data_IF_262049534792
#
_entry.id   IF_262049534792
#
_cell.length_a   1.000
_cell.length_b   1.000
_cell.length_c   1.000
_cell.angle_alpha   90.00
_cell.angle_beta   90.00
_cell.angle_gamma   90.00
#
_symmetry.space_group_name_H-M   'P 1'
#
loop_
_entity.id
_entity.type
_entity.pdbx_description
1 polymer ?
#
# COMPACT_ATOMS: atom_id res chain seq x y z
N UNK A 1 -61.09 -8.13 -42.58
CA UNK A 1 -60.48 -7.45 -43.74
C UNK A 1 -58.89 -8.12 -43.37
N UNK A 2 -57.93 -8.00 -44.11
CA UNK A 2 -57.04 -8.30 -44.11
C UNK A 2 -55.84 -7.49 -43.12
N UNK A 3 -54.70 -8.15 -42.44
CA UNK A 3 -54.21 -9.48 -43.15
C UNK A 3 -52.77 -8.99 -41.84
N UNK A 4 -52.40 -10.54 -42.09
CA UNK A 4 -50.20 -10.66 -41.38
C UNK A 4 -50.18 -10.86 -39.83
N UNK A 5 -50.19 -12.50 -38.78
CA UNK A 5 -48.63 -13.53 -39.59
C UNK A 5 -47.67 -12.79 -38.98
N UNK A 6 -47.38 -13.86 -38.02
CA UNK A 6 -47.30 -15.51 -37.77
C UNK A 6 -46.29 -15.62 -36.56
N UNK A 7 -46.67 -16.46 -35.26
CA UNK A 7 -46.27 -17.80 -35.39
C UNK A 7 -45.26 -18.78 -35.85
N UNK A 8 -45.10 -19.79 -35.03
CA UNK A 8 -44.91 -20.20 -33.88
C UNK A 8 -44.15 -21.31 -33.63
N UNK A 9 -43.88 -22.20 -32.63
CA UNK A 9 -43.31 -23.26 -32.05
C UNK A 9 -41.51 -23.57 -32.27
N UNK A 10 -40.61 -24.40 -32.29
CA UNK A 10 -40.48 -25.35 -30.82
C UNK A 10 -40.82 -27.10 -31.23
N UNK A 11 -40.42 -27.61 -30.13
CA UNK A 11 -40.23 -28.97 -29.73
C UNK A 11 -39.70 -30.02 -30.72
N UNK A 12 -38.38 -30.53 -29.26
CA UNK A 12 -38.47 -32.87 -29.42
C UNK A 12 -37.85 -33.03 -29.88
N UNK A 13 -36.61 -33.83 -29.13
CA UNK A 13 -36.08 -35.15 -29.40
C UNK A 13 -35.80 -36.54 -30.44
N UNK A 14 -35.23 -36.71 -31.19
CA UNK A 14 -34.62 -38.31 -30.24
C UNK A 14 -33.32 -38.34 -30.61
N UNK A 15 -32.88 -39.79 -30.35
CA UNK A 15 -31.29 -40.23 -30.69
C UNK A 15 -31.07 -41.48 -30.80
N UNK A 16 -30.25 -41.90 -31.96
CA UNK A 16 -30.04 -43.19 -32.31
C UNK A 16 -28.10 -43.61 -32.42
N UNK A 17 -27.63 -44.69 -32.67
CA UNK A 17 -26.35 -44.83 -32.65
C UNK A 17 -25.69 -45.54 -34.05
N UNK A 18 -24.33 -45.52 -34.23
CA UNK A 18 -23.98 -45.47 -35.31
C UNK A 18 -22.46 -45.89 -35.80
N UNK A 19 -21.36 -46.37 -35.08
CA UNK A 19 -20.38 -47.47 -35.45
C UNK A 19 -18.95 -46.85 -35.98
N UNK A 20 -18.11 -47.41 -35.84
CA UNK A 20 -16.95 -47.07 -36.04
C UNK A 20 -16.43 -47.59 -37.53
N UNK A 21 -15.14 -47.21 -37.89
CA UNK A 21 -14.11 -48.20 -38.50
C UNK A 21 -12.76 -47.24 -38.88
N UNK A 22 -11.17 -47.64 -38.48
CA UNK A 22 -9.95 -47.07 -38.32
C UNK A 22 -9.38 -46.94 -39.83
N UNK A 23 -8.53 -46.75 -40.31
CA UNK A 23 -6.98 -46.53 -39.37
C UNK A 23 -5.93 -45.59 -40.43
N UNK A 24 -5.41 -44.76 -39.56
CA UNK A 24 -3.90 -45.17 -40.15
C UNK A 24 -3.25 -45.86 -41.19
N UNK A 25 -2.09 -45.78 -41.40
CA UNK A 25 -0.78 -44.79 -41.23
C UNK A 25 0.47 -45.38 -42.06
N UNK A 26 1.43 -44.19 -42.30
CA UNK A 26 2.97 -44.71 -42.88
C UNK A 26 3.25 -44.31 -43.72
N UNK A 27 4.64 -43.50 -44.22
CA UNK A 27 5.91 -43.77 -45.03
C UNK A 27 6.16 -44.11 -46.10
N UNK A 28 6.92 -43.07 -46.91
CA UNK A 28 8.08 -44.09 -47.07
C UNK A 28 9.31 -42.80 -47.83
N UNK A 29 10.18 -42.46 -48.61
CA UNK A 29 11.37 -41.63 -48.83
C UNK A 29 11.81 -41.85 -50.38
N UNK A 30 12.73 -40.29 -50.35
CA UNK A 30 13.43 -40.47 -51.36
C UNK A 30 14.45 -39.09 -51.28
N UNK A 31 15.17 -39.37 -51.93
CA UNK A 31 16.21 -38.35 -52.14
C UNK A 31 17.49 -38.93 -53.61
N UNK A 32 18.61 -37.85 -54.06
CA UNK A 32 18.83 -36.89 -53.57
C UNK A 32 18.45 -36.27 -55.48
N UNK A 33 19.51 -35.36 -56.18
CA UNK A 33 20.88 -35.26 -56.44
C UNK A 33 21.74 -33.61 -55.89
N UNK A 34 22.44 -33.38 -56.49
CA UNK A 34 23.81 -32.37 -56.70
C UNK A 34 23.52 -31.56 -58.10
N UNK A 35 23.88 -30.82 -57.58
CA UNK A 35 24.75 -29.53 -58.97
C UNK A 35 25.80 -28.76 -57.70
N UNK A 36 27.51 -28.48 -58.80
CA UNK A 36 28.07 -27.68 -58.17
C UNK A 36 28.88 -26.91 -59.05
N UNK A 37 28.80 -25.36 -58.56
CA UNK A 37 30.33 -24.58 -59.32
C UNK A 37 30.67 -23.37 -57.98
N UNK A 38 32.29 -23.47 -58.03
CA UNK A 38 33.28 -22.61 -57.62
C UNK A 38 33.68 -21.44 -57.26
N UNK A 39 33.88 -21.34 -56.23
CA UNK A 39 34.89 -19.90 -55.54
C UNK A 39 35.49 -19.67 -56.47
N UNK A 40 36.17 -18.51 -56.66
CA UNK A 40 37.47 -17.75 -56.45
C UNK A 40 37.56 -17.47 -54.81
N UNK A 41 38.96 -17.69 -54.88
CA UNK A 41 39.89 -17.32 -53.19
C UNK A 41 40.66 -15.68 -53.36
N UNK A 42 40.33 -15.18 -52.67
CA UNK A 42 41.37 -14.27 -52.41
C UNK A 42 41.71 -14.36 -50.87
N UNK A 43 42.46 -13.69 -50.16
CA UNK A 43 43.74 -14.06 -48.72
C UNK A 43 43.93 -12.60 -48.04
N UNK A 44 44.48 -13.18 -46.94
CA UNK A 44 44.15 -11.83 -44.96
C UNK A 44 43.53 -11.24 -45.34
N UNK A 45 43.54 -11.04 -43.90
CA UNK A 45 43.47 -10.93 -42.79
C UNK A 45 42.69 -10.91 -41.66
N UNK A 46 43.77 -11.64 -40.49
CA UNK A 46 42.79 -11.60 -39.38
C UNK A 46 42.72 -10.25 -38.49
N UNK A 47 41.95 -9.48 -37.96
CA UNK A 47 41.82 -8.56 -37.31
C UNK A 47 40.55 -8.91 -36.46
N UNK A 48 41.35 -9.21 -35.14
CA UNK A 48 40.22 -9.14 -33.87
C UNK A 48 39.14 -8.10 -33.28
N UNK A 49 38.06 -7.81 -33.17
CA UNK A 49 37.39 -6.66 -32.23
C UNK A 49 36.24 -7.64 -32.15
N UNK A 50 35.81 -7.47 -30.54
CA UNK A 50 34.84 -7.84 -30.37
C UNK A 50 33.05 -7.36 -30.74
N UNK A 51 32.20 -7.90 -30.90
CA UNK A 51 31.06 -7.25 -31.75
C UNK A 51 30.84 -6.57 -30.53
N UNK A 52 30.46 -4.99 -31.22
CA UNK A 52 29.54 -4.08 -30.45
C UNK A 52 28.13 -4.81 -30.42
N UNK A 53 27.40 -4.54 -29.52
CA UNK A 53 26.05 -4.76 -29.36
C UNK A 53 25.22 -3.92 -29.98
N UNK A 54 23.90 -4.23 -30.42
CA UNK A 54 23.29 -2.80 -31.28
C UNK A 54 22.75 -1.93 -30.28
N UNK A 55 22.45 -0.53 -30.79
CA UNK A 55 22.47 0.81 -30.28
C UNK A 55 20.47 0.41 -29.62
N UNK A 56 20.63 0.63 -28.53
CA UNK A 56 19.15 0.59 -27.41
C UNK A 56 19.40 2.27 -27.06
N UNK A 57 18.58 2.83 -27.37
CA UNK A 57 18.68 4.53 -27.30
C UNK A 57 17.68 4.90 -26.06
N UNK A 58 18.20 5.42 -25.23
CA UNK A 58 17.16 6.78 -24.61
C UNK A 58 16.88 5.75 -23.30
N UNK A 59 16.73 5.01 -22.40
CA UNK A 59 16.12 5.47 -21.39
C UNK A 59 17.06 5.53 -20.11
N UNK A 60 16.78 6.31 -19.00
CA UNK A 60 17.58 7.05 -18.11
C UNK A 60 18.07 6.30 -16.70
N UNK A 61 17.81 4.82 -16.87
CA UNK A 61 18.33 3.91 -16.10
C UNK A 61 19.15 3.37 -17.00
N UNK A 62 20.24 3.50 -16.82
CA UNK A 62 20.98 2.16 -17.91
C UNK A 62 21.10 0.52 -17.13
N UNK A 63 20.57 -0.11 -18.09
CA UNK A 63 20.82 -1.92 -17.74
C UNK A 63 22.07 -1.95 -16.44
N UNK A 64 21.58 -2.69 -15.77
CA UNK A 64 22.22 -3.00 -14.06
C UNK A 64 23.05 -3.98 -14.81
N UNK A 65 24.30 -4.21 -15.01
CA UNK A 65 25.44 -4.89 -15.61
C UNK A 65 25.99 -5.97 -14.64
N UNK A 66 26.18 -6.81 -14.27
CA UNK A 66 26.53 -7.37 -13.34
C UNK A 66 27.44 -8.88 -13.97
N UNK A 67 29.06 -9.05 -13.58
CA UNK A 67 29.43 -10.40 -13.68
C UNK A 67 29.80 -11.05 -12.70
N UNK A 68 29.49 -12.67 -12.77
CA UNK A 68 29.07 -13.53 -11.61
C UNK A 68 30.69 -13.63 -11.13
N UNK A 69 30.87 -13.83 -10.17
CA UNK A 69 32.50 -13.96 -9.61
C UNK A 69 31.92 -15.95 -8.72
N UNK A 70 33.31 -16.05 -8.58
CA UNK A 70 33.13 -17.39 -7.75
C UNK A 70 32.27 -17.07 -5.99
N UNK A 71 32.83 -16.06 -6.04
CA UNK A 71 32.66 -15.82 -4.17
C UNK A 71 30.82 -15.62 -4.55
N UNK A 72 30.46 -14.79 -5.31
CA UNK A 72 28.72 -14.80 -5.14
C UNK A 72 28.47 -15.79 -5.43
N UNK A 73 28.83 -17.17 -6.33
CA UNK A 73 28.31 -18.93 -6.23
C UNK A 73 28.84 -19.23 -4.80
N UNK A 74 30.25 -18.63 -4.50
CA UNK A 74 30.32 -19.28 -2.78
C UNK A 74 29.08 -18.75 -1.90
N UNK A 75 29.18 -17.78 -1.77
CA UNK A 75 27.72 -17.08 -1.04
C UNK A 75 26.43 -18.34 -1.05
N UNK A 76 26.36 -17.97 -2.49
CA UNK A 76 24.72 -19.02 -2.67
C UNK A 76 24.90 -20.08 -2.85
N UNK A 77 26.08 -20.76 -2.17
CA UNK A 77 25.92 -22.27 -2.11
C UNK A 77 26.11 -22.99 -3.29
N UNK A 78 27.17 -22.87 -4.04
CA UNK A 78 27.82 -23.43 -5.35
C UNK A 78 26.47 -23.29 -6.83
N UNK A 79 25.24 -23.19 -6.13
CA UNK A 79 24.24 -23.20 -7.14
C UNK A 79 23.37 -22.13 -7.51
N UNK A 80 23.89 -21.17 -7.73
CA UNK A 80 23.01 -19.85 -7.65
C UNK A 80 22.33 -19.70 -8.90
N UNK A 81 20.81 -19.53 -8.48
CA UNK A 81 19.78 -19.28 -9.00
C UNK A 81 19.34 -17.70 -9.35
N UNK A 82 19.35 -17.36 -11.01
CA UNK A 82 19.19 -16.01 -11.33
C UNK A 82 18.27 -15.26 -10.55
N UNK A 83 17.14 -15.50 -9.84
CA UNK A 83 16.48 -15.00 -9.15
C UNK A 83 17.21 -14.66 -7.45
N UNK A 84 17.69 -15.53 -7.49
CA UNK A 84 18.70 -15.23 -5.69
C UNK A 84 19.88 -14.19 -5.88
N UNK A 85 20.90 -14.37 -6.77
CA UNK A 85 21.89 -13.87 -7.59
C UNK A 85 21.47 -11.84 -8.04
N UNK A 86 20.58 -12.07 -8.63
CA UNK A 86 19.83 -10.48 -8.91
C UNK A 86 19.23 -9.83 -7.27
N UNK A 87 18.80 -10.46 -6.58
CA UNK A 87 18.52 -10.45 -5.01
C UNK A 87 19.67 -9.76 -4.39
N UNK A 88 20.52 -10.47 -4.21
CA UNK A 88 22.01 -10.03 -3.17
C UNK A 88 22.57 -9.00 -4.59
N UNK A 89 22.89 -8.80 -5.49
CA UNK A 89 23.45 -7.92 -6.49
C UNK A 89 22.05 -6.15 -6.48
N UNK A 90 21.21 -6.56 -5.85
CA UNK A 90 20.01 -5.60 -5.77
C UNK A 90 19.58 -5.34 -4.78
N UNK A 91 19.83 -5.40 -3.16
CA UNK A 91 19.24 -5.48 -2.24
C UNK A 91 17.33 -4.74 -1.77
N UNK A 92 18.10 -3.47 -2.50
CA UNK A 92 16.52 -2.57 -2.52
C UNK A 92 15.80 -3.15 -3.22
N UNK A 93 16.13 -3.80 -4.80
CA UNK A 93 14.70 -4.02 -5.45
C UNK A 93 14.32 -5.22 -5.08
N UNK A 94 12.86 -5.63 -4.63
CA UNK A 94 12.38 -6.46 -4.17
C UNK A 94 12.13 -7.84 -4.89
N UNK A 95 12.21 -9.30 -4.27
CA UNK A 95 12.24 -10.05 -5.25
C UNK A 95 11.08 -10.49 -6.42
N UNK A 96 10.27 -9.94 -6.23
CA UNK A 96 9.30 -10.44 -6.65
C UNK A 96 9.32 -9.29 -7.98
N UNK A 97 9.60 -7.93 -7.81
CA UNK A 97 9.92 -7.37 -9.17
C UNK A 97 10.88 -8.08 -10.20
N UNK A 98 12.38 -8.26 -9.32
CA UNK A 98 12.73 -9.38 -10.14
C UNK A 98 12.79 -10.44 -10.64
N UNK A 99 11.92 -11.22 -10.30
CA UNK A 99 10.86 -12.38 -10.87
C UNK A 99 10.16 -12.01 -11.58
N UNK A 100 9.53 -10.88 -11.70
CA UNK A 100 8.85 -10.41 -12.61
C UNK A 100 9.54 -9.60 -13.76
N UNK A 101 10.58 -9.19 -13.39
CA UNK A 101 11.71 -8.67 -14.85
C UNK A 101 12.17 -9.81 -15.47
N UNK A 102 12.30 -10.60 -15.16
CA UNK A 102 12.92 -12.17 -15.59
C UNK A 102 11.72 -12.71 -16.56
N UNK A 103 10.14 -12.74 -15.85
CA UNK A 103 9.24 -13.06 -16.69
C UNK A 103 8.72 -12.35 -18.22
N UNK A 104 8.92 -11.08 -17.50
CA UNK A 104 8.80 -10.30 -18.83
C UNK A 104 10.00 -10.33 -19.97
N UNK A 105 11.33 -11.49 -19.59
CA UNK A 105 12.53 -10.91 -20.74
C UNK A 105 13.63 -9.84 -20.63
N UNK A 106 12.95 -8.76 -19.35
CA UNK A 106 14.31 -7.51 -19.02
C UNK A 106 15.38 -8.01 -18.07
N UNK A 107 15.63 -9.79 -18.49
CA UNK A 107 17.26 -9.92 -17.69
C UNK A 107 17.71 -10.83 -18.95
N UNK A 108 18.86 -10.74 -19.08
CA UNK A 108 19.45 -11.35 -20.08
C UNK A 108 21.08 -12.20 -19.57
N UNK A 109 21.74 -13.36 -19.60
CA UNK A 109 22.29 -13.61 -19.21
C UNK A 109 23.19 -14.30 -20.58
N UNK A 110 24.36 -13.54 -20.92
CA UNK A 110 25.53 -13.75 -22.13
C UNK A 110 24.85 -13.35 -22.92
N UNK A 111 23.70 -12.42 -22.83
CA UNK A 111 22.89 -11.79 -24.20
C UNK A 111 21.86 -12.22 -24.28
N UNK A 112 21.50 -13.52 -23.69
CA UNK A 112 20.48 -14.67 -24.03
C UNK A 112 19.35 -14.35 -22.63
N UNK A 113 17.82 -13.31 -23.19
CA UNK A 113 16.91 -12.91 -22.65
C UNK A 113 16.19 -14.65 -21.71
N UNK A 114 16.51 -14.65 -20.68
CA UNK A 114 16.12 -15.59 -19.72
C UNK A 114 14.34 -15.22 -18.68
N UNK A 115 13.71 -16.24 -19.23
CA UNK A 115 12.04 -16.28 -18.92
C UNK A 115 12.24 -17.36 -18.04
N UNK A 116 13.13 -17.56 -17.20
CA UNK A 116 13.06 -18.82 -16.27
C UNK A 116 13.89 -18.33 -14.98
N UNK A 117 13.15 -17.97 -13.95
CA UNK A 117 13.66 -17.34 -12.91
C UNK A 117 14.44 -18.85 -11.80
N UNK A 118 14.43 -20.05 -12.66
CA UNK A 118 15.28 -20.64 -11.97
C UNK A 118 16.62 -21.06 -12.52
N UNK A 119 16.36 -20.35 -13.74
CA UNK A 119 18.43 -20.27 -14.23
C UNK A 119 19.34 -20.46 -12.87
N UNK A 120 20.09 -21.12 -13.75
CA UNK A 120 21.29 -21.32 -12.75
C UNK A 120 22.47 -20.76 -13.37
N UNK A 121 23.39 -19.79 -13.05
CA UNK A 121 24.26 -18.87 -13.37
C UNK A 121 26.13 -19.49 -12.97
N UNK A 122 27.05 -18.82 -13.86
CA UNK A 122 27.97 -19.45 -13.37
C UNK A 122 29.37 -18.41 -13.50
N UNK A 123 30.00 -18.73 -12.65
CA UNK A 123 31.17 -18.05 -13.10
C UNK A 123 31.45 -17.20 -14.48
N UNK A 124 31.97 -15.94 -14.51
CA UNK A 124 31.93 -15.48 -15.59
C UNK A 124 30.93 -14.77 -16.40
N UNK A 125 29.57 -15.24 -15.94
CA UNK A 125 27.95 -15.12 -16.99
C UNK A 125 27.78 -13.66 -16.65
N UNK A 126 27.68 -13.12 -17.93
CA UNK A 126 27.30 -11.33 -17.84
C UNK A 126 26.09 -11.47 -17.89
N UNK A 127 25.46 -10.90 -16.65
CA UNK A 127 23.80 -10.92 -16.55
C UNK A 127 23.39 -9.56 -15.88
N UNK A 128 22.47 -8.78 -17.26
CA UNK A 128 22.41 -7.62 -17.96
C UNK A 128 20.62 -7.84 -16.88
N UNK A 129 20.39 -6.77 -16.36
CA UNK A 129 18.83 -6.51 -15.66
C UNK A 129 18.51 -5.11 -15.85
N UNK A 130 17.14 -5.30 -16.87
CA UNK A 130 16.65 -3.70 -17.24
C UNK A 130 15.25 -3.65 -16.71
N UNK A 131 15.12 -2.77 -15.35
CA UNK A 131 14.01 -2.45 -14.37
C UNK A 131 13.78 -1.57 -15.09
N UNK A 132 11.72 -1.20 -15.80
CA UNK A 132 11.55 -0.25 -15.86
C UNK A 132 11.76 1.18 -14.66
N UNK A 133 11.85 2.03 -15.21
CA UNK A 133 11.08 3.40 -14.03
C UNK A 133 10.10 2.91 -13.57
N UNK A 134 9.49 3.31 -11.82
CA UNK A 134 8.49 3.06 -11.56
C UNK A 134 7.45 4.40 -12.26
N UNK A 135 6.72 4.16 -13.00
CA UNK A 135 5.67 5.29 -12.98
C UNK A 135 5.54 6.56 -12.24
N UNK A 136 5.90 7.39 -12.53
CA UNK A 136 5.34 8.74 -11.89
C UNK A 136 4.06 8.71 -11.24
N UNK A 137 3.27 8.01 -10.43
CA UNK A 137 1.93 8.70 -9.75
C UNK A 137 1.90 9.78 -9.90
N UNK A 138 1.44 10.84 -10.78
CA UNK A 138 1.04 11.76 -10.63
C UNK A 138 -0.13 12.38 -10.45
N UNK A 139 -0.92 12.93 -9.63
CA UNK A 139 -2.17 13.39 -9.17
C UNK A 139 -2.66 14.38 -9.93
N UNK A 140 -3.43 13.81 -11.20
CA UNK A 140 -4.33 15.12 -11.44
C UNK A 140 -5.32 15.57 -10.63
N UNK A 141 -5.98 16.89 -10.96
CA UNK A 141 -6.90 17.07 -10.53
C UNK A 141 -8.31 16.66 -10.85
N UNK A 142 -9.00 16.14 -9.76
CA UNK A 142 -10.62 15.51 -9.80
C UNK A 142 -11.60 15.94 -9.55
N UNK A 143 -13.00 16.92 -10.00
CA UNK A 143 -14.05 17.45 -9.69
C UNK A 143 -14.82 15.64 -9.23
N UNK A 144 -14.35 16.24 -7.51
CA UNK A 144 -14.99 14.87 -6.53
C UNK A 144 -15.50 15.62 -5.00
N UNK A 145 -16.58 15.43 -5.05
CA UNK A 145 -17.47 15.76 -3.37
C UNK A 145 -16.41 15.29 -2.36
N UNK A 146 -15.95 16.75 -1.78
CA UNK A 146 -15.98 16.75 -0.06
C UNK A 146 -16.71 16.66 0.32
N UNK A 147 -16.96 15.75 1.78
CA UNK A 147 -17.91 16.42 2.99
C UNK A 147 -16.73 17.37 3.71
N UNK A 148 -16.91 18.48 3.67
CA UNK A 148 -16.03 19.46 4.49
C UNK A 148 -16.77 19.53 5.35
N UNK A 149 -16.20 19.75 6.70
CA UNK A 149 -16.66 20.09 8.18
C UNK A 149 -16.38 21.08 8.69
N UNK A 150 -14.99 21.74 8.09
CA UNK A 150 -14.51 23.25 8.61
C UNK A 150 -13.42 23.58 7.42
N UNK A 151 -13.34 24.51 6.64
CA UNK A 151 -12.16 25.43 6.00
C UNK A 151 -12.08 26.77 6.65
N UNK A 152 -10.96 26.93 6.70
CA UNK A 152 -10.42 28.34 6.46
C UNK A 152 -9.32 28.88 5.72
N UNK A 153 -8.41 29.60 5.87
CA UNK A 153 -7.10 30.28 4.76
C UNK A 153 -6.36 29.23 4.84
N UNK A 154 -6.25 28.17 6.52
CA UNK A 154 -5.31 27.77 6.52
C UNK A 154 -4.78 26.19 6.79
N UNK A 155 -6.14 25.84 6.99
CA UNK A 155 -6.91 24.13 6.84
C UNK A 155 -7.93 23.72 6.39
N UNK A 156 -8.38 22.58 6.06
CA UNK A 156 -9.33 22.00 5.62
C UNK A 156 -9.72 20.87 6.55
N UNK A 157 -10.80 20.40 6.99
CA UNK A 157 -11.01 19.18 7.86
C UNK A 157 -12.21 18.76 7.38
N UNK A 158 -12.25 17.49 6.66
CA UNK A 158 -12.84 16.82 5.79
C UNK A 158 -13.59 15.41 6.42
N UNK A 159 -14.79 14.99 6.25
CA UNK A 159 -15.09 14.01 6.80
C UNK A 159 -15.08 12.83 5.40
N UNK A 160 -13.75 12.02 5.81
CA UNK A 160 -13.55 11.12 4.04
C UNK A 160 -14.73 9.82 4.25
N UNK A 161 -15.29 9.78 3.30
CA UNK A 161 -16.46 8.73 3.09
C UNK A 161 -15.17 7.06 3.31
N UNK A 162 -16.63 6.43 3.26
CA UNK A 162 -15.56 4.69 3.07
C UNK A 162 -15.17 3.94 1.51
N UNK A 163 -14.54 3.18 1.53
CA UNK A 163 -13.84 3.28 0.30
C UNK A 163 -13.10 4.05 -0.59
N UNK A 164 -13.35 5.63 0.28
CA UNK A 164 -11.97 6.37 -0.98
C UNK A 164 -11.14 6.13 0.01
N UNK A 165 -9.84 5.85 -1.39
CA UNK A 165 -8.26 5.94 -0.89
C UNK A 165 -8.04 7.11 -0.63
N UNK A 166 -6.85 7.41 0.64
CA UNK A 166 -6.63 8.58 1.01
C UNK A 166 -5.15 9.65 -0.47
N UNK A 167 -4.37 8.60 -1.08
CA UNK A 167 -3.36 9.09 -1.98
C UNK A 167 -3.12 7.94 -2.70
N UNK A 168 -3.11 8.28 -4.26
CA UNK A 168 -2.37 7.64 -5.36
C UNK A 168 -1.79 6.41 -5.11
N UNK A 169 -2.00 4.89 -5.56
CA UNK A 169 -1.17 3.98 -5.29
C UNK A 169 -1.75 2.96 -6.48
N UNK A 170 -0.94 1.79 -7.07
CA UNK A 170 -0.61 1.02 -7.75
C UNK A 170 -2.56 0.18 -7.69
N UNK A 171 -2.77 0.67 -9.10
CA UNK A 171 -4.52 0.27 -9.13
C UNK A 171 -5.44 1.19 -8.74
N UNK A 172 -4.95 2.12 -7.70
CA UNK A 172 -5.75 3.53 -7.46
C UNK A 172 -5.19 4.81 -8.17
N UNK A 173 -4.92 4.97 -9.16
CA UNK A 173 -4.19 6.04 -9.75
C UNK A 173 -4.72 7.54 -9.57
N UNK A 174 -6.23 7.40 -9.83
CA UNK A 174 -7.41 8.42 -9.64
C UNK A 174 -8.51 8.14 -8.49
N UNK A 175 -9.39 8.79 -8.68
CA UNK A 175 -10.77 8.89 -7.48
C UNK A 175 -9.85 8.71 -5.70
N UNK A 176 -8.70 9.45 -5.20
CA UNK A 176 -8.52 9.28 -4.36
C UNK A 176 -8.90 11.04 -3.91
N UNK A 177 -8.78 10.91 -2.37
CA UNK A 177 -8.61 12.24 -1.54
C UNK A 177 -7.77 13.09 -2.11
N UNK A 178 -6.76 13.08 -3.17
CA UNK A 178 -5.52 13.76 -2.99
C UNK A 178 -5.98 14.42 -4.45
N UNK A 179 -6.33 14.02 -5.32
CA UNK A 179 -7.57 14.42 -7.06
C UNK A 179 -8.31 15.16 -6.39
N UNK A 180 -9.15 14.80 -5.29
CA UNK A 180 -10.45 16.18 -4.83
C UNK A 180 -9.49 17.44 -4.46
N UNK A 181 -9.05 17.35 -3.57
CA UNK A 181 -8.26 18.41 -2.58
C UNK A 181 -7.13 19.26 -3.84
N UNK A 182 -6.47 18.81 -4.85
CA UNK A 182 -6.22 19.23 -6.07
C UNK A 182 -7.10 20.52 -6.57
N UNK A 183 -8.00 20.05 -7.05
CA UNK A 183 -9.43 20.63 -7.67
C UNK A 183 -9.97 21.25 -6.44
N UNK A 184 -10.63 21.33 -5.38
CA UNK A 184 -11.02 21.78 -4.55
C UNK A 184 -10.45 23.51 -3.93
N UNK A 185 -9.54 23.64 -3.43
CA UNK A 185 -8.31 24.01 -2.85
C UNK A 185 -7.32 25.05 -3.70
N UNK A 186 -7.33 24.63 -4.97
CA UNK A 186 -6.48 24.89 -6.14
C UNK A 186 -4.89 24.94 -5.74
N UNK A 187 -4.58 23.65 -4.67
CA UNK A 187 -3.07 24.05 -3.99
C UNK A 187 -2.12 23.98 -4.54
N UNK A 188 -1.09 24.45 -4.46
CA UNK A 188 0.41 24.82 -5.51
C UNK A 188 0.82 22.98 -4.96
N UNK A 189 1.41 22.33 -6.29
CA UNK A 189 2.06 21.15 -6.49
C UNK A 189 3.12 21.18 -5.11
N UNK A 190 3.21 20.86 -3.71
CA UNK A 190 4.37 21.19 -2.89
C UNK A 190 5.05 20.24 -2.94
N UNK A 191 6.17 20.75 -4.00
CA UNK A 191 7.67 19.99 -3.69
C UNK A 191 8.12 20.11 -2.82
N UNK A 192 8.39 19.20 -2.06
CA UNK A 192 9.45 18.85 -0.73
C UNK A 192 10.98 19.18 -1.27
N UNK A 193 11.28 19.96 -1.19
CA UNK A 193 13.22 19.87 -1.55
C UNK A 193 13.65 19.09 -0.34
N UNK A 194 14.91 18.54 -0.33
CA UNK A 194 15.71 17.95 0.44
C UNK A 194 15.82 17.93 2.19
N UNK A 195 16.18 19.59 2.28
CA UNK A 195 16.28 20.10 3.36
C UNK A 195 15.38 19.50 4.53
N UNK A 196 14.35 19.76 4.37
CA UNK A 196 12.94 18.81 4.98
C UNK A 196 12.89 17.58 4.91
N UNK A 197 14.17 16.51 5.54
CA UNK A 197 14.16 15.06 5.42
C UNK A 197 13.04 14.15 5.95
N UNK A 198 12.18 13.98 5.15
CA UNK A 198 11.64 12.58 5.80
C UNK A 198 12.25 11.66 5.18
N UNK A 199 12.75 10.74 6.21
CA UNK A 199 13.46 9.62 5.75
C UNK A 199 12.89 8.63 4.55
N UNK A 200 13.52 8.03 3.80
CA UNK A 200 13.55 6.78 2.41
C UNK A 200 12.79 6.10 3.15
N UNK A 201 11.64 5.98 2.86
CA UNK A 201 11.17 5.09 2.78
C UNK A 201 9.54 4.36 1.95
N UNK A 202 9.73 5.24 1.32
CA UNK A 202 8.32 5.25 0.47
C UNK A 202 7.77 4.62 -0.86
N UNK A 203 9.16 3.75 -1.29
CA UNK A 203 9.32 2.60 -2.10
C UNK A 203 8.90 1.28 -1.76
N UNK A 204 7.82 1.54 -0.59
CA UNK A 204 7.19 0.70 0.01
C UNK A 204 7.25 -0.33 1.22
N UNK A 205 7.93 -0.21 2.02
CA UNK A 205 8.35 -0.36 3.12
C UNK A 205 8.11 0.13 4.70
N UNK A 206 7.02 1.13 4.56
CA UNK A 206 6.77 2.04 6.04
C UNK A 206 7.49 2.75 7.17
N UNK A 207 6.78 3.01 8.16
CA UNK A 207 6.85 4.54 8.82
C UNK A 207 6.72 6.02 8.88
N UNK A 208 5.86 6.10 8.96
CA UNK A 208 5.45 7.64 8.64
C UNK A 208 5.63 7.99 10.09
N UNK A 209 7.12 9.02 9.86
CA UNK A 209 7.34 9.59 10.99
C UNK A 209 8.06 8.64 11.65
N UNK A 210 10.09 9.21 12.16
CA UNK A 210 10.74 8.39 12.92
C UNK A 210 10.73 9.18 14.27
N UNK A 211 10.28 8.25 15.26
CA UNK A 211 10.36 8.43 16.35
C UNK A 211 12.39 7.84 16.72
N UNK A 212 12.93 8.81 16.60
CA UNK A 212 14.37 9.23 17.32
C UNK A 212 14.20 9.62 18.64
N UNK A 213 13.85 8.88 19.53
CA UNK A 213 13.91 8.98 21.16
C UNK A 213 15.37 9.09 21.55
N UNK A 214 15.76 9.81 22.68
CA UNK A 214 17.09 10.08 22.62
C UNK A 214 18.19 8.72 23.76
N UNK A 215 19.30 8.21 23.45
CA UNK A 215 20.04 7.64 24.07
C UNK A 215 20.21 8.56 25.00
N UNK A 216 19.61 7.78 26.36
CA UNK A 216 20.63 8.60 27.50
C UNK A 216 21.97 8.52 27.93
N UNK A 217 22.52 9.36 27.55
CA UNK A 217 23.99 9.02 28.08
C UNK A 217 24.73 9.16 29.20
N UNK A 218 25.45 8.39 29.59
CA UNK A 218 26.05 8.15 31.23
C UNK A 218 27.11 9.24 31.40
N UNK A 219 27.07 10.51 31.40
CA UNK A 219 27.45 11.60 31.91
C UNK A 219 28.73 11.81 32.75
N UNK A 220 30.10 11.84 32.38
CA UNK A 220 31.34 12.54 32.64
C UNK A 220 31.69 13.93 32.63
N UNK A 221 32.09 14.89 33.69
CA UNK A 221 32.01 16.23 33.15
C UNK A 221 33.56 16.57 32.27
N UNK A 222 32.95 18.28 32.18
CA UNK A 222 34.06 19.04 31.28
C UNK A 222 33.78 20.29 30.63
N UNK A 223 34.14 21.34 31.28
CA UNK A 223 34.01 22.29 31.21
C UNK A 223 35.15 23.05 30.34
N UNK A 224 35.55 24.06 29.79
CA UNK A 224 34.61 25.26 30.15
C UNK A 224 34.37 26.02 28.44
N UNK A 225 33.73 26.92 28.71
CA UNK A 225 33.18 28.37 27.67
C UNK A 225 34.25 28.77 26.83
N UNK A 226 33.47 29.06 25.62
CA UNK A 226 34.07 30.08 24.24
C UNK A 226 33.09 31.05 23.95
N UNK A 227 33.35 31.89 23.93
CA UNK A 227 32.20 33.15 23.37
C UNK A 227 32.72 33.45 22.22
N UNK A 228 32.10 34.24 20.71
CA UNK A 228 32.70 35.22 19.92
C UNK A 228 31.03 34.79 18.83
N UNK A 229 31.18 36.49 18.50
CA UNK A 229 29.82 37.15 17.82
C UNK A 229 30.16 37.49 16.20
N UNK A 230 29.38 37.56 15.78
CA UNK A 230 28.76 38.68 14.45
C UNK A 230 29.98 38.07 13.59
N UNK A 231 29.82 39.12 12.40
CA UNK A 231 28.26 39.33 11.81
C UNK A 231 28.11 39.10 10.30
N UNK A 232 26.78 39.29 10.10
CA UNK A 232 26.53 38.96 8.45
C UNK A 232 26.78 39.85 7.37
N UNK A 233 27.61 38.97 6.33
CA UNK A 233 27.74 39.54 4.82
C UNK A 233 26.82 39.26 4.03
N UNK A 234 26.60 40.59 3.13
CA UNK A 234 25.68 40.60 1.92
C UNK A 234 26.43 40.01 0.38
N UNK A 235 26.92 38.62 0.00
CA UNK A 235 26.71 38.57 -1.35
C UNK A 235 25.92 38.11 -1.96
N UNK A 236 26.03 38.62 -3.34
CA UNK A 236 25.35 38.95 -4.54
C UNK A 236 25.09 37.00 -4.96
N UNK A 237 24.22 36.77 -5.13
CA UNK A 237 24.13 35.17 -5.77
C UNK A 237 23.29 35.40 -6.90
N UNK A 238 24.83 35.49 -8.16
CA UNK A 238 23.91 35.71 -9.76
C UNK A 238 23.48 33.95 -10.03
N UNK A 239 22.00 33.99 -10.13
CA UNK A 239 21.71 33.05 -10.97
C UNK A 239 22.30 32.26 -11.74
N UNK A 240 22.71 30.93 -11.27
CA UNK A 240 23.04 29.38 -12.34
C UNK A 240 22.10 28.81 -12.15
N UNK A 241 22.21 28.59 -13.86
CA UNK A 241 21.25 27.56 -14.12
C UNK A 241 21.28 26.09 -14.41
N UNK A 242 21.72 25.10 -13.02
CA UNK A 242 22.32 23.79 -13.25
C UNK A 242 21.13 23.05 -13.40
N UNK A 243 21.15 22.02 -14.11
CA UNK A 243 20.26 21.00 -14.41
C UNK A 243 20.83 19.96 -13.84
N UNK A 244 20.25 19.05 -13.00
CA UNK A 244 20.87 18.02 -12.67
C UNK A 244 19.95 16.95 -11.41
N UNK A 245 18.79 17.33 -11.03
CA UNK A 245 18.45 16.59 -9.95
C UNK A 245 16.94 15.68 -10.41
N UNK A 246 16.21 14.84 -11.51
CA UNK A 246 14.81 14.39 -11.62
C UNK A 246 14.70 13.74 -10.20
N UNK A 247 14.56 14.02 -9.14
CA UNK A 247 14.21 13.09 -7.85
C UNK A 247 12.55 12.98 -7.75
N UNK A 248 12.20 12.24 -7.36
CA UNK A 248 10.33 12.09 -7.25
C UNK A 248 9.53 12.96 -6.70
N UNK A 249 8.98 14.04 -6.68
CA UNK A 249 8.10 15.05 -6.31
C UNK A 249 7.01 14.25 -6.06
N UNK A 250 6.75 13.03 -4.95
CA UNK A 250 5.24 12.88 -4.50
C UNK A 250 4.59 13.96 -3.75
N UNK A 251 3.50 14.25 -4.97
CA UNK A 251 2.63 15.39 -4.43
C UNK A 251 1.52 15.20 -3.23
N UNK A 252 1.37 15.84 -2.28
CA UNK A 252 1.13 15.70 -0.98
C UNK A 252 0.46 16.85 -0.38
N UNK A 253 -0.89 17.55 -0.81
CA UNK A 253 -1.06 18.81 -0.62
C UNK A 253 -1.92 18.40 0.82
N UNK A 254 -0.84 18.75 1.77
CA UNK A 254 -1.68 18.88 2.73
C UNK A 254 -1.86 17.73 4.35
N UNK A 255 -1.69 16.37 3.77
CA UNK A 255 -1.94 15.59 4.30
C UNK A 255 -0.67 15.64 5.58
N UNK A 256 -1.38 15.63 6.71
CA UNK A 256 -0.45 15.21 8.30
C UNK A 256 -0.55 13.83 8.75
N UNK A 257 -1.70 13.59 8.42
CA UNK A 257 -2.30 11.87 8.44
C UNK A 257 -3.02 11.13 7.82
N UNK A 258 -3.48 10.00 8.16
CA UNK A 258 -4.48 9.23 7.45
C UNK A 258 -5.23 8.07 8.07
N UNK A 259 -6.48 7.86 7.53
CA UNK A 259 -6.92 6.49 7.96
C UNK A 259 -7.24 5.60 6.66
N UNK A 260 -7.49 4.37 7.13
CA UNK A 260 -7.29 3.23 5.97
C UNK A 260 -8.69 3.21 5.41
N UNK A 261 -8.25 2.88 3.95
CA UNK A 261 -9.47 2.86 2.59
C UNK A 261 -10.97 2.11 3.00
N UNK A 262 -11.40 1.22 4.35
CA UNK A 262 -12.62 1.07 4.68
C UNK A 262 -12.89 1.91 6.05
N UNK A 263 -11.90 3.08 6.91
CA UNK A 263 -12.81 3.25 7.66
C UNK A 263 -13.17 5.11 7.12
N UNK A 264 -13.90 5.88 7.28
CA UNK A 264 -14.79 6.86 7.21
C UNK A 264 -14.44 7.85 8.40
N UNK A 265 -14.82 9.08 8.40
CA UNK A 265 -14.73 9.97 9.50
C UNK A 265 -13.20 10.87 8.82
N UNK A 266 -13.08 11.67 10.03
CA UNK A 266 -12.72 13.19 10.13
C UNK A 266 -10.85 12.91 9.78
N UNK A 267 -10.66 13.59 8.77
CA UNK A 267 -9.13 14.27 8.34
C UNK A 267 -8.82 15.53 8.54
N UNK A 268 -7.67 16.18 8.50
CA UNK A 268 -7.22 17.78 8.41
C UNK A 268 -6.08 17.52 7.25
N UNK A 269 -6.20 18.68 6.38
CA UNK A 269 -5.41 19.09 5.39
C UNK A 269 -5.03 20.39 5.88
N UNK A 270 -3.77 20.71 5.37
CA UNK A 270 -2.88 21.93 5.46
C UNK A 270 -3.03 22.61 4.55
N UNK A 271 -3.34 23.82 4.51
CA UNK A 271 -3.27 24.50 2.85
C UNK A 271 -1.99 25.40 2.58
N UNK A 272 -1.41 25.12 3.81
CA UNK A 272 -0.20 26.13 3.56
C UNK A 272 1.15 24.68 4.04
N UNK A 273 2.59 25.48 4.15
CA UNK A 273 3.96 24.75 4.72
C UNK A 273 3.97 24.87 5.89
N UNK A 274 3.67 26.07 6.65
CA UNK A 274 3.71 26.41 8.03
C UNK A 274 2.76 25.60 8.75
N UNK A 275 0.91 25.95 8.48
CA UNK A 275 0.47 25.14 8.76
C UNK A 275 0.38 23.49 8.90
N UNK A 276 1.35 22.90 7.70
CA UNK A 276 1.50 21.41 7.66
C UNK A 276 2.17 20.96 8.63
N UNK A 277 3.33 22.13 8.87
CA UNK A 277 4.65 21.44 9.41
C UNK A 277 4.31 21.24 11.06
N UNK A 278 3.14 22.86 11.65
CA UNK A 278 2.81 22.64 13.16
C UNK A 278 1.69 21.40 13.27
N UNK A 279 1.37 20.88 12.99
CA UNK A 279 0.05 19.93 12.61
C UNK A 279 1.23 18.77 12.33
N UNK A 280 1.62 18.21 11.77
CA UNK A 280 2.83 17.69 12.00
C UNK A 280 3.65 16.88 13.29
N UNK A 281 3.91 18.41 13.90
CA UNK A 281 4.93 18.23 15.21
C UNK A 281 3.43 17.44 16.17
N UNK A 282 2.23 18.62 16.31
CA UNK A 282 0.97 18.05 17.35
C UNK A 282 1.17 16.22 16.98
N UNK A 283 1.24 16.03 15.39
CA UNK A 283 0.81 14.47 15.33
C UNK A 283 2.05 13.69 16.32
N UNK A 284 3.18 14.29 15.70
CA UNK A 284 4.27 13.60 16.74
C UNK A 284 4.84 13.84 18.07
N UNK A 285 4.31 14.87 18.92
CA UNK A 285 4.43 15.21 20.00
C UNK A 285 3.21 14.31 20.52
N UNK A 286 2.21 13.72 19.83
CA UNK A 286 0.93 13.46 20.25
C UNK A 286 -0.22 13.85 20.86
N UNK A 287 0.22 15.30 20.73
CA UNK A 287 -1.44 16.35 21.60
C UNK A 287 -2.54 16.33 20.83
N UNK A 288 -2.47 15.91 19.67
CA UNK A 288 -4.10 15.55 18.77
C UNK A 288 -4.64 14.44 19.40
N UNK A 289 -6.29 15.06 20.04
CA UNK A 289 -7.20 14.25 20.31
C UNK A 289 -7.51 13.31 19.05
N UNK A 290 -7.56 12.40 19.04
CA UNK A 290 -8.32 11.45 17.97
C UNK A 290 -9.35 10.18 18.69
N UNK A 291 -10.43 10.09 18.48
CA UNK A 291 -11.82 9.42 18.83
C UNK A 291 -12.15 8.56 18.16
N UNK A 292 -12.43 7.24 17.81
CA UNK A 292 -13.19 6.47 16.81
C UNK A 292 -14.34 5.48 17.59
N UNK A 293 -14.99 5.19 16.68
CA UNK A 293 -16.19 4.25 17.42
C UNK A 293 -16.23 2.90 16.32
N UNK A 294 -16.44 1.78 16.66
CA UNK A 294 -16.36 0.41 16.13
C UNK A 294 -17.23 -0.71 16.58
N UNK A 295 -17.64 -1.11 15.90
CA UNK A 295 -18.42 -2.29 16.51
C UNK A 295 -17.39 -3.73 16.41
N UNK A 296 -17.27 -4.22 17.21
CA UNK A 296 -16.30 -5.16 17.48
C UNK A 296 -16.92 -6.95 17.80
N UNK A 297 -16.64 -8.24 17.47
CA UNK A 297 -17.19 -9.15 17.84
C UNK A 297 -16.55 -9.69 19.24
N UNK A 298 -17.59 -10.38 19.98
CA UNK A 298 -17.88 -10.24 21.42
C UNK A 298 -17.73 -8.91 22.43
N UNK A 299 -18.12 -8.93 23.86
CA UNK A 299 -18.08 -8.04 24.60
C UNK A 299 -16.33 -8.17 24.98
N UNK A 300 -15.73 -7.05 25.24
CA UNK A 300 -14.37 -6.74 26.25
C UNK A 300 -15.05 -7.31 27.51
N UNK A 301 -14.18 -7.39 28.29
CA UNK A 301 -14.31 -8.01 29.59
C UNK A 301 -14.43 -7.24 30.71
N UNK A 302 -13.44 -5.78 30.44
CA UNK A 302 -13.27 -5.06 30.95
C UNK A 302 -14.06 -3.65 30.14
N UNK A 303 -14.73 -2.87 31.09
CA UNK A 303 -15.52 -2.06 30.22
C UNK A 303 -14.60 -0.69 29.52
N UNK A 304 -13.28 -0.57 30.08
CA UNK A 304 -12.37 0.44 29.54
C UNK A 304 -11.24 -0.21 29.70
N UNK A 305 -10.24 -0.09 29.15
CA UNK A 305 -8.87 -0.40 28.89
C UNK A 305 -7.75 0.37 27.93
N UNK A 306 -6.59 -0.09 28.50
CA UNK A 306 -5.24 0.56 27.40
C UNK A 306 -4.76 -0.69 26.80
N UNK A 307 -4.25 -0.50 25.89
CA UNK A 307 -3.11 -1.56 24.98
C UNK A 307 -2.25 -0.54 24.45
N UNK A 308 -0.91 -1.19 24.74
CA UNK A 308 0.14 -0.85 24.63
C UNK A 308 1.48 -1.56 23.72
N UNK A 309 1.25 -2.34 22.50
CA UNK A 309 2.44 -2.94 21.62
C UNK A 309 3.11 -2.08 20.83
N UNK A 310 4.24 -3.24 19.79
CA UNK A 310 4.71 -3.28 19.13
C UNK A 310 3.50 -3.39 17.84
N UNK A 311 3.78 -2.46 16.83
CA UNK A 311 2.91 -2.91 15.51
C UNK A 311 3.88 -2.86 14.43
N UNK A 312 3.81 -3.48 13.79
CA UNK A 312 4.62 -4.08 12.53
C UNK A 312 3.99 -5.36 11.55
N UNK A 313 4.74 -5.27 10.19
CA UNK A 313 4.15 -6.00 8.81
C UNK A 313 3.88 -7.54 9.62
N UNK A 314 3.08 -8.11 9.03
CA UNK A 314 2.56 -9.84 9.10
C UNK A 314 3.90 -9.83 8.32
N UNK A 315 4.76 -11.12 8.44
CA UNK A 315 6.05 -11.66 7.45
C UNK A 315 5.08 -12.88 7.12
N UNK A 316 3.51 -13.18 7.00
CA UNK A 316 3.40 -14.38 5.98
C UNK A 316 2.36 -13.43 5.04
N UNK A 317 2.10 -12.47 5.45
CA UNK A 317 0.97 -11.61 4.40
C UNK A 317 1.40 -10.13 4.40
N UNK A 318 1.87 -9.64 3.62
CA UNK A 318 2.21 -8.17 3.28
C UNK A 318 1.18 -7.65 3.14
N UNK A 319 -0.21 -7.71 2.96
CA UNK A 319 -1.67 -6.88 3.52
C UNK A 319 -1.66 -6.72 5.12
N UNK A 320 -1.14 -7.35 5.97
CA UNK A 320 -1.61 -7.71 7.13
C UNK A 320 -0.41 -6.91 8.12
N UNK A 321 -0.82 -6.05 9.23
CA UNK A 321 0.05 -5.70 9.88
C UNK A 321 -0.02 -6.83 11.46
N UNK A 322 0.65 -7.25 12.25
CA UNK A 322 0.81 -7.86 13.46
C UNK A 322 0.91 -7.27 14.72
N UNK A 323 1.11 -7.85 15.84
CA UNK A 323 1.07 -7.36 17.49
C UNK A 323 2.71 -7.83 17.43
N UNK A 324 3.90 -6.99 17.85
CA UNK A 324 4.77 -7.66 18.46
C UNK A 324 5.14 -7.14 20.12
N UNK A 325 6.20 -7.96 20.70
CA UNK A 325 6.57 -7.37 21.96
C UNK A 325 7.13 -5.47 21.86
N UNK A 326 7.02 -4.76 22.70
CA UNK A 326 7.84 -3.25 22.29
C UNK A 326 8.96 -3.52 22.48
N UNK A 327 9.84 -4.23 22.56
CA UNK A 327 10.87 -4.62 22.33
C UNK A 327 11.91 -5.08 21.32
N UNK A 328 10.78 -4.98 20.16
CA UNK A 328 10.80 -5.65 19.18
C UNK A 328 11.41 -4.25 17.96
N UNK A 329 12.31 -4.75 17.22
CA UNK A 329 13.08 -3.93 16.51
C UNK A 329 12.20 -3.68 14.66
N UNK A 330 11.40 -4.84 14.75
CA UNK A 330 10.89 -4.83 13.76
C UNK A 330 9.14 -4.24 13.47
N UNK A 331 9.01 -3.71 14.85
CA UNK A 331 7.77 -2.62 15.15
C UNK A 331 7.70 -1.71 15.87
N UNK A 332 6.73 -0.35 15.30
CA UNK A 332 7.24 0.83 16.42
C UNK A 332 5.77 0.74 17.05
N UNK A 333 6.37 1.69 18.48
CA UNK A 333 5.29 1.72 19.54
C UNK A 333 3.73 2.06 18.87
N UNK A 334 3.08 1.39 19.24
CA UNK A 334 1.16 1.50 19.13
C UNK A 334 0.64 1.34 20.61
N UNK A 335 0.33 2.88 20.70
CA UNK A 335 -0.86 2.63 22.08
C UNK A 335 -2.70 3.32 21.89
N UNK A 336 -3.56 2.65 22.67
CA UNK A 336 -4.81 2.79 22.01
C UNK A 336 -5.51 2.64 23.52
N UNK A 337 -6.05 3.63 24.04
CA UNK A 337 -7.28 3.13 25.30
C UNK A 337 -8.32 2.86 24.53
N UNK A 338 -9.64 2.23 25.00
CA UNK A 338 -11.21 1.46 24.25
C UNK A 338 -11.77 1.71 25.45
N UNK A 339 -13.02 1.97 25.40
CA UNK A 339 -14.03 1.90 26.03
C UNK A 339 -15.59 1.36 25.81
N UNK A 340 -15.87 0.07 26.45
CA UNK A 340 -17.17 -0.16 25.73
C UNK A 340 -18.25 0.90 25.70
N UNK A 341 -19.13 1.31 25.32
CA UNK A 341 -20.28 2.05 25.11
C UNK A 341 -21.55 1.14 25.24
N UNK A 342 -21.72 0.47 24.60
CA UNK A 342 -22.89 -0.18 24.67
C UNK A 342 -22.75 -2.28 24.56
N UNK A 343 -23.10 -2.72 25.62
CA UNK A 343 -22.88 -4.23 24.71
C UNK A 343 -24.25 -4.85 23.72
N UNK A 344 -23.71 -5.04 22.51
CA UNK A 344 -25.01 -5.95 21.73
C UNK A 344 -25.13 -7.41 21.47
N UNK A 345 -26.41 -7.64 20.91
CA UNK A 345 -26.47 -9.32 21.02
C UNK A 345 -26.03 -10.12 22.05
N UNK A 346 -26.46 -9.88 23.11
CA UNK A 346 -26.48 -10.88 24.22
C UNK A 346 -24.60 -11.16 24.62
N UNK A 347 -23.94 -9.89 24.34
CA UNK A 347 -22.59 -10.33 24.34
C UNK A 347 -22.16 -10.46 23.40
N UNK A 348 -22.48 -10.99 22.35
CA UNK A 348 -21.74 -11.69 20.71
C UNK A 348 -20.98 -10.79 20.18
N UNK A 349 -21.90 -9.33 20.46
CA UNK A 349 -20.73 -8.05 19.90
C UNK A 349 -21.21 -6.62 21.05
N UNK A 350 -20.29 -5.70 20.52
CA UNK A 350 -20.28 -4.47 21.82
C UNK A 350 -19.54 -3.19 20.55
N UNK A 351 -20.66 -1.73 20.86
CA UNK A 351 -19.81 -0.66 20.12
C UNK A 351 -18.93 -0.07 20.89
N UNK A 352 -17.66 -0.09 21.09
CA UNK A 352 -16.63 0.58 21.70
C UNK A 352 -16.11 1.61 20.98
N UNK A 353 -15.60 3.04 21.73
CA UNK A 353 -15.08 4.01 21.35
C UNK A 353 -13.60 3.47 21.37
N UNK A 354 -12.69 4.05 21.45
CA UNK A 354 -11.15 4.15 21.02
C UNK A 354 -10.94 5.65 20.54
N UNK A 355 -9.77 5.32 21.59
CA UNK A 355 -8.63 6.80 22.12
C UNK A 355 -7.51 6.59 21.35
N UNK A 356 -7.07 7.08 20.21
CA UNK A 356 -5.37 7.26 19.69
C UNK A 356 -4.53 7.97 20.79
N UNK A 357 -3.28 7.66 21.00
CA UNK A 357 -1.85 8.38 21.15
C UNK A 357 -1.32 7.89 20.13
N UNK A 358 -1.22 7.07 19.32
CA UNK A 358 -0.18 6.76 18.27
C UNK A 358 -1.22 6.62 16.93
N UNK A 359 -0.72 6.76 16.02
CA UNK A 359 -1.37 6.91 14.09
C UNK A 359 -0.82 5.47 13.78
N UNK A 360 -0.53 4.44 14.17
CA UNK A 360 0.32 3.37 13.44
C UNK A 360 -0.69 2.67 12.55
N UNK A 361 -0.42 2.28 11.48
CA UNK A 361 -1.07 0.87 10.45
C UNK A 361 -2.34 0.12 10.88
N UNK A 362 -3.50 0.19 10.25
CA UNK A 362 -4.84 -1.00 10.72
C UNK A 362 -4.45 -0.62 12.49
N UNK A 363 -4.12 0.04 13.27
CA UNK A 363 -3.72 0.21 14.59
C UNK A 363 -5.05 -0.73 15.69
N UNK A 364 -5.89 -0.20 15.24
CA UNK A 364 -7.33 -0.21 15.84
C UNK A 364 -7.90 -1.64 15.65
N UNK A 365 -7.97 -2.17 14.51
CA UNK A 365 -8.36 -3.35 14.01
C UNK A 365 -7.00 -4.28 13.89
N UNK A 366 -6.11 -4.25 14.59
CA UNK A 366 -4.69 -5.05 14.93
C UNK A 366 -5.44 -5.24 16.16
N UNK A 367 -5.37 -3.86 17.57
CA UNK A 367 -5.45 -4.48 18.70
C UNK A 367 -6.55 -4.96 19.22
N UNK A 368 -7.97 -4.63 18.83
CA UNK A 368 -9.01 -5.29 18.94
C UNK A 368 -8.96 -6.68 18.39
N UNK A 369 -8.67 -7.36 17.15
CA UNK A 369 -7.72 -8.61 17.16
C UNK A 369 -7.00 -9.40 18.22
N UNK A 370 -6.40 -8.39 18.64
CA UNK A 370 -4.86 -8.74 19.59
C UNK A 370 -6.20 -9.18 21.16
N UNK A 371 -7.08 -8.53 21.51
CA UNK A 371 -7.46 -8.45 22.58
C UNK A 371 -8.81 -9.85 22.27
N UNK A 372 -8.68 -10.40 20.97
CA UNK A 372 -9.91 -11.47 20.53
C UNK A 372 -11.12 -10.59 20.33
N UNK A 373 -11.53 -9.72 20.07
CA UNK A 373 -12.19 -8.74 19.67
C UNK A 373 -12.00 -7.89 18.22
N UNK A 374 -12.04 -8.47 17.12
CA UNK A 374 -12.13 -8.15 15.86
C UNK A 374 -13.15 -7.19 15.50
N UNK A 375 -13.01 -6.32 14.65
CA UNK A 375 -14.28 -5.32 14.08
C UNK A 375 -15.08 -6.42 13.10
N UNK A 376 -16.28 -6.54 13.39
CA UNK A 376 -17.29 -6.73 12.54
C UNK A 376 -17.42 -6.08 11.31
N UNK A 377 -17.27 -6.61 9.93
CA UNK A 377 -17.07 -6.28 9.05
C UNK A 377 -15.32 -6.86 8.06
N UNK A 378 -15.23 -6.54 9.19
CA UNK A 378 -13.37 -6.87 8.67
C UNK A 378 -12.54 -8.45 8.47
N UNK A 379 -12.83 -8.25 6.80
CA UNK A 379 -12.02 -9.27 5.85
C UNK A 379 -10.85 -9.73 6.81
N UNK A 380 -9.74 -8.51 6.70
CA UNK A 380 -8.58 -8.35 6.81
C UNK A 380 -7.92 -8.91 8.26
N UNK A 381 -8.97 -9.06 9.38
CA UNK A 381 -8.68 -9.15 10.80
C UNK A 381 -9.76 -10.07 11.59
N UNK A 382 -11.10 -10.08 10.77
CA UNK A 382 -12.39 -11.06 11.79
C UNK A 382 -12.49 -12.17 10.45
N UNK A 383 -11.75 -12.38 10.00
CA UNK A 383 -12.26 -13.45 8.75
C UNK A 383 -14.01 -13.10 8.04
N UNK A 384 -14.08 -12.07 8.57
CA UNK A 384 -14.99 -11.62 7.19
C UNK A 384 -16.72 -11.80 7.99
N UNK A 385 -17.71 -12.10 6.92
CA UNK A 385 -18.92 -11.72 6.76
C UNK A 385 -19.41 -13.20 7.78
N UNK A 386 -18.47 -14.78 7.36
CA UNK A 386 -18.79 -15.79 7.67
C UNK A 386 -18.48 -16.12 9.13
N UNK A 387 -17.39 -15.04 9.58
CA UNK A 387 -17.17 -15.22 10.97
C UNK A 387 -18.13 -14.43 12.11
N UNK A 388 -18.70 -13.32 11.14
CA UNK A 388 -19.97 -12.29 11.99
C UNK A 388 -20.65 -13.40 12.20
N UNK A 389 -21.10 -14.02 10.88
CA UNK A 389 -22.43 -14.98 11.38
C UNK A 389 -22.03 -15.93 12.15
N UNK A 390 -20.72 -16.48 12.35
CA UNK A 390 -20.92 -17.95 13.35
C UNK A 390 -20.83 -17.30 14.64
N UNK A 391 -20.42 -15.88 15.10
CA UNK A 391 -20.11 -15.21 16.48
C UNK A 391 -21.72 -14.76 16.81
N UNK A 392 -22.38 -14.22 15.89
CA UNK A 392 -23.66 -13.06 16.25
C UNK A 392 -25.08 -14.29 15.99
N UNK A 393 -24.65 -15.19 14.61
CA UNK A 393 -25.64 -15.86 14.04
C UNK A 393 -25.97 -17.10 14.74
N UNK A 394 -25.71 -17.45 15.59
CA UNK A 394 -25.79 -19.08 16.81
C UNK A 394 -27.86 -19.08 16.77
N UNK A 395 -28.11 -20.39 16.44
CA UNK A 395 -29.53 -21.16 16.92
C UNK A 395 -30.48 -20.86 15.89
N UNK A 396 -30.33 -19.57 15.19
CA UNK A 396 -31.94 -19.40 14.24
C UNK A 396 -31.10 -18.93 12.48
N UNK A 397 -31.50 -19.64 11.55
CA UNK A 397 -31.23 -19.46 10.36
C UNK A 397 -31.56 -18.07 9.69
N UNK A 398 -32.48 -17.09 10.35
CA UNK A 398 -33.30 -15.95 10.25
C UNK A 398 -32.19 -15.21 10.81
N UNK A 399 -31.66 -15.34 11.52
CA UNK A 399 -30.64 -14.60 12.44
C UNK A 399 -29.48 -14.54 11.51
N UNK A 400 -28.64 -15.81 11.17
CA UNK A 400 -27.74 -15.94 10.17
C UNK A 400 -27.92 -14.86 8.88
N UNK A 401 -28.79 -14.83 8.20
CA UNK A 401 -29.48 -14.47 7.12
C UNK A 401 -29.62 -13.11 7.30
N UNK A 402 -29.88 -12.24 8.55
CA UNK A 402 -30.20 -11.07 8.79
C UNK A 402 -28.60 -10.49 9.54
N UNK A 403 -27.21 -11.06 10.02
CA UNK A 403 -26.58 -10.96 10.36
C UNK A 403 -25.53 -10.58 9.18
N UNK A 404 -25.71 -11.58 7.60
CA UNK A 404 -25.22 -11.90 6.61
C UNK A 404 -25.66 -10.41 5.87
N UNK A 405 -26.72 -10.18 5.74
CA UNK A 405 -27.63 -8.86 5.03
C UNK A 405 -26.66 -7.21 5.71
N UNK A 406 -26.46 -7.26 7.28
CA UNK A 406 -25.96 -6.08 8.02
C UNK A 406 -24.57 -6.10 7.19
N UNK A 407 -23.57 -7.29 7.07
CA UNK A 407 -21.82 -7.39 6.51
C UNK A 407 -22.33 -7.23 5.53
N UNK A 408 -23.37 -7.44 4.37
CA UNK A 408 -23.41 -6.97 2.98
C UNK A 408 -23.66 -5.76 2.60
N UNK A 409 -24.23 -4.74 3.63
CA UNK A 409 -24.64 -3.41 3.62
C UNK A 409 -23.39 -2.74 4.24
N UNK A 410 -22.51 -2.83 4.45
CA UNK A 410 -21.15 -2.32 5.27
C UNK A 410 -20.49 -2.54 4.31
N UNK A 411 -19.79 -3.92 4.02
CA UNK A 411 -18.85 -4.22 2.82
C UNK A 411 -17.36 -3.81 3.28
N UNK A 412 -17.45 -3.40 4.94
CA UNK A 412 -16.06 -2.90 5.41
C UNK A 412 -16.02 -2.90 6.67
N UNK A 413 -14.63 -3.07 7.31
CA UNK A 413 -14.32 -3.07 8.68
C UNK A 413 -15.36 -2.09 9.66
N UNK A 414 -16.04 -2.07 10.73
CA UNK A 414 -16.90 -1.31 10.89
C UNK A 414 -16.25 -0.46 12.40
N UNK A 415 -15.60 0.51 11.64
CA UNK A 415 -15.19 1.54 11.75
C UNK A 415 -15.45 3.03 11.38
N UNK A 416 -15.29 3.96 12.28
CA UNK A 416 -15.30 5.72 12.15
C UNK A 416 -14.84 6.76 12.75
N UNK A 417 -14.38 7.65 12.12
CA UNK A 417 -13.14 8.69 12.79
C UNK A 417 -13.73 9.42 13.43
N UNK A 418 -14.69 9.71 14.33
CA UNK A 418 -15.50 10.18 14.68
C UNK A 418 -15.23 11.89 15.50
N UNK A 419 -14.16 12.09 16.28
CA UNK A 419 -13.74 13.10 16.70
C UNK A 419 -12.06 13.61 16.21
N UNK A 420 -12.05 14.75 16.23
CA UNK A 420 -10.38 15.07 15.93
C UNK A 420 -10.36 16.64 16.51
N UNK A 421 -9.77 16.79 17.35
CA UNK A 421 -9.15 17.49 17.63
C UNK A 421 -7.82 18.38 18.02
N UNK A 422 -7.22 19.71 18.25
CA UNK A 422 -6.23 19.57 18.17
C UNK A 422 -5.82 21.21 18.49
N UNK A 423 -4.84 21.64 18.20
CA UNK A 423 -4.72 23.51 18.48
C UNK A 423 -4.57 24.23 16.89
N UNK A 424 -5.12 24.98 16.93
CA UNK A 424 -5.05 25.18 15.48
C UNK A 424 -4.18 26.31 14.97
N UNK A 425 -2.91 26.24 14.11
CA UNK A 425 -1.64 26.64 13.92
C UNK A 425 -1.59 27.78 13.52
N UNK A 426 -2.54 28.78 13.42
CA UNK A 426 -2.46 30.27 12.88
C UNK A 426 -2.90 30.68 14.71
N UNK A 427 -3.70 30.20 15.15
CA UNK A 427 -4.33 30.95 16.28
C UNK A 427 -4.46 30.50 17.88
N UNK A 428 -3.87 29.51 18.03
CA UNK A 428 -3.26 28.82 19.05
C UNK A 428 -4.59 28.13 19.82
N UNK A 429 -5.62 28.39 19.20
CA UNK A 429 -6.60 28.00 19.77
C UNK A 429 -7.19 26.17 19.94
N UNK A 430 -7.29 25.79 21.03
CA UNK A 430 -7.97 24.46 20.81
C UNK A 430 -9.04 24.31 19.85
N UNK A 431 -9.51 23.22 19.01
CA UNK A 431 -10.33 23.01 18.45
C UNK A 431 -10.88 21.53 17.82
N UNK A 432 -12.16 21.40 18.46
CA UNK A 432 -12.88 19.88 18.60
C UNK A 432 -13.65 19.21 17.51
N UNK A 433 -13.28 18.70 16.36
CA UNK A 433 -14.06 18.81 15.08
C UNK A 433 -14.93 17.34 15.61
N UNK A 434 -16.13 17.15 15.19
CA UNK A 434 -17.05 16.11 15.38
C UNK A 434 -17.83 15.48 13.95
N UNK A 435 -17.87 14.06 13.51
CA UNK A 435 -18.14 13.92 12.15
C UNK A 435 -19.81 13.17 12.50
N UNK A 436 -20.98 13.09 11.50
CA UNK A 436 -21.60 12.80 11.74
C UNK A 436 -21.48 10.98 11.73
N UNK A 437 -21.83 9.86 12.44
CA UNK A 437 -21.73 8.85 12.33
C UNK A 437 -21.93 8.03 10.87
N UNK A 438 -21.52 7.22 9.59
CA UNK A 438 -21.61 7.05 8.44
C UNK A 438 -22.94 6.16 8.69
N UNK A 439 -23.90 6.69 7.53
CA UNK A 439 -25.35 5.92 7.62
C UNK A 439 -25.09 4.19 7.60
N UNK A 440 -23.88 3.74 6.47
CA UNK A 440 -23.57 2.27 6.88
C UNK A 440 -23.49 1.21 8.11
N UNK A 441 -22.49 2.32 8.41
CA UNK A 441 -22.04 2.41 10.20
C UNK A 441 -23.56 2.35 11.08
N UNK A 442 -24.39 3.16 11.06
CA UNK A 442 -25.55 3.71 11.77
C UNK A 442 -26.67 2.35 11.50
N UNK A 443 -26.99 2.10 10.21
CA UNK A 443 -27.71 0.97 10.25
C UNK A 443 -27.38 -0.40 10.80
N UNK A 444 -25.95 -0.54 10.32
CA UNK A 444 -25.22 -1.93 11.06
C UNK A 444 -25.85 -1.93 12.56
N UNK A 445 -25.07 -0.82 12.79
CA UNK A 445 -25.44 -0.82 14.54
C UNK A 445 -26.79 -1.39 15.13
N UNK A 446 -27.73 -0.24 14.40
CA UNK A 446 -29.51 -0.41 15.16
C UNK A 446 -30.12 -2.07 14.54
N UNK A 447 -29.64 -2.12 13.43
CA UNK A 447 -29.52 -3.78 12.71
C UNK A 447 -29.21 -4.90 14.17
N UNK A 448 -27.84 -4.70 14.73
CA UNK A 448 -27.57 -5.45 15.52
C UNK A 448 -28.56 -5.21 17.02
N UNK A 449 -28.60 -4.25 17.63
CA UNK A 449 -29.44 -3.31 18.64
C UNK A 449 -30.83 -3.79 18.65
N UNK A 450 -31.85 -4.09 17.11
CA UNK A 450 -32.76 -4.61 16.91
C UNK A 450 -32.96 -6.38 16.89
N UNK A 451 -31.80 -7.24 17.14
CA UNK A 451 -31.62 -8.28 17.55
C UNK A 451 -31.66 -8.45 18.85
N UNK A 452 -30.47 -7.41 19.42
CA UNK A 452 -30.76 -7.85 20.78
C UNK A 452 -32.30 -7.45 21.61
N UNK A 453 -33.14 -6.31 21.46
CA UNK A 453 -34.31 -6.57 21.46
C UNK A 453 -34.97 -7.63 21.84
N UNK A 454 -34.66 -8.47 20.65
CA UNK A 454 -35.50 -9.84 20.17
C UNK A 454 -34.86 -10.76 20.77
N UNK A 455 -33.94 -11.21 22.29
CA UNK A 455 -33.43 -12.30 22.95
C UNK A 455 -33.74 -12.21 24.11
#
# INVERSE_FOLDING_TARGET
MTSRKSCLAALLQTAVKGTRVQQRLVFLRTWPPSNRSRRPLKFIQHSEQPARCFSCAAQEHGPFQFTTSEDDLRALKGKARLDAFLVQQQPEVSRAKIQEAIKAGRVTVNSQAQLKTSTVVKAGDAVCLTLPRPAQLRADPEDLPLDIVFEDDWLLVVNKAAGMVVHPSPGHESGTLVNALLHHCSLPPIELTEDMQAPTSLLGLGSAYTDEEEEEDFGVEGAPKGSCSSPVDKGQLTARTEAGSDRSSVIRPGIVHRIDKGTSGLLVIAKDARTHNHLCQQFKTHTVRRVYQSIVLGCPRESEGSIQTGIGRDPRDRKRMAVYPLSSNRARRAASHYKVLETLTGGTAALVEWRLQTGRTHQIRVHAKHLGHPLFGDETYSGGGANCVKRIGLGKNLRQAAVWGLVKALERPALHALTLGFEHPSTGKQVDFEAAIAADFQDCLQGLRTMTASE
#
